data_IF_703896218371
#
_entry.id   IF_703896218371
#
_cell.length_a   1.000
_cell.length_b   1.000
_cell.length_c   1.000
_cell.angle_alpha   90.00
_cell.angle_beta   90.00
_cell.angle_gamma   90.00
#
_symmetry.space_group_name_H-M   'P 1'
#
loop_
_entity.id
_entity.type
_entity.pdbx_description
1 polymer ?
#
# COMPACT_ATOMS: atom_id res chain seq x y z
N UNK A 1 19.51 -21.23 -4.46
CA UNK A 1 18.44 -20.20 -4.36
C UNK A 1 17.48 -19.99 -4.91
N UNK A 2 16.25 -20.76 -4.66
CA UNK A 2 14.99 -20.08 -6.04
C UNK A 2 14.42 -19.00 -5.14
N UNK A 3 14.59 -17.82 -5.46
CA UNK A 3 14.20 -16.36 -4.80
C UNK A 3 12.48 -16.59 -5.51
N UNK A 4 11.36 -17.40 -4.70
CA UNK A 4 10.38 -17.11 -4.53
C UNK A 4 9.73 -15.83 -4.54
N UNK A 5 9.30 -15.33 -6.06
CA UNK A 5 8.85 -14.53 -5.93
C UNK A 5 7.53 -14.05 -5.18
N UNK A 6 7.75 -13.73 -3.89
CA UNK A 6 6.49 -13.54 -3.23
C UNK A 6 5.67 -12.04 -3.03
N UNK A 7 4.66 -12.06 -3.20
CA UNK A 7 4.10 -10.54 -3.12
C UNK A 7 4.06 -10.04 -1.86
N UNK A 8 5.02 -8.79 -1.89
CA UNK A 8 5.09 -7.80 -0.81
C UNK A 8 4.12 -7.99 0.06
N UNK A 9 2.72 -7.98 0.49
CA UNK A 9 1.63 -8.50 1.58
C UNK A 9 2.02 -10.01 1.69
N UNK A 10 2.33 -11.03 0.93
CA UNK A 10 1.50 -11.78 1.22
C UNK A 10 2.16 -12.53 2.46
N UNK A 11 0.89 -13.12 3.17
CA UNK A 11 1.30 -13.83 4.07
C UNK A 11 1.37 -15.59 4.23
N UNK A 12 2.75 -16.29 4.75
CA UNK A 12 3.44 -17.65 4.75
C UNK A 12 2.37 -18.45 5.40
N UNK A 13 1.78 -19.56 5.71
CA UNK A 13 1.09 -20.32 6.92
C UNK A 13 2.32 -19.98 8.23
N UNK A 14 3.62 -20.34 7.83
CA UNK A 14 4.94 -19.96 8.87
C UNK A 14 4.64 -18.62 9.47
N UNK A 15 4.11 -17.82 9.03
CA UNK A 15 4.08 -16.48 9.72
C UNK A 15 2.66 -15.81 9.89
N UNK A 16 2.09 -17.11 10.26
CA UNK A 16 0.53 -16.86 10.99
C UNK A 16 0.16 -17.82 12.27
N UNK A 17 0.55 -16.67 13.69
CA UNK A 17 0.19 -17.02 15.11
C UNK A 17 -1.40 -17.82 14.96
N UNK A 18 -1.79 -18.37 15.72
CA UNK A 18 -2.56 -19.22 16.05
C UNK A 18 -3.66 -18.41 17.16
N UNK A 19 -5.02 -18.51 15.92
CA UNK A 19 -6.26 -17.14 16.73
C UNK A 19 -5.93 -15.78 15.43
N UNK A 20 -4.51 -15.81 14.60
CA UNK A 20 -4.40 -14.25 14.38
C UNK A 20 -4.91 -14.40 12.56
N UNK A 21 -6.09 -13.35 12.54
CA UNK A 21 -6.79 -13.28 10.60
C UNK A 21 -5.26 -13.02 10.23
N UNK A 22 -5.49 -13.92 9.00
CA UNK A 22 -4.23 -13.39 8.00
C UNK A 22 -5.28 -12.11 7.60
N UNK A 23 -5.93 -11.41 7.46
CA UNK A 23 -6.00 -9.68 6.68
C UNK A 23 -5.25 -9.11 7.88
N UNK A 24 -5.43 -8.88 8.73
CA UNK A 24 -4.99 -8.41 9.94
C UNK A 24 -3.68 -7.94 9.79
N UNK A 25 -2.79 -8.90 9.17
CA UNK A 25 -1.42 -9.08 9.04
C UNK A 25 -1.24 -8.44 7.64
N UNK A 26 -1.82 -8.34 7.00
CA UNK A 26 -1.88 -8.22 5.51
C UNK A 26 -2.40 -6.43 5.52
N UNK A 27 -3.10 -5.85 6.46
CA UNK A 27 -3.67 -4.31 6.43
C UNK A 27 -2.25 -3.69 7.17
N UNK A 28 -1.78 -4.69 8.44
CA UNK A 28 -0.66 -3.94 9.12
C UNK A 28 0.31 -3.48 8.16
N UNK A 29 1.10 -4.65 6.71
CA UNK A 29 1.67 -4.20 6.44
C UNK A 29 1.38 -3.38 5.34
N UNK A 30 0.59 -3.29 4.44
CA UNK A 30 -0.44 -1.89 3.80
C UNK A 30 0.03 -0.97 4.57
N UNK A 31 -0.55 -0.49 5.89
CA UNK A 31 -0.27 1.00 6.98
C UNK A 31 1.12 1.33 7.09
N UNK A 32 1.81 0.13 7.62
CA UNK A 32 3.46 0.05 7.51
C UNK A 32 4.37 1.03 6.59
N UNK A 33 3.75 0.12 5.62
CA UNK A 33 4.41 0.83 4.21
C UNK A 33 3.85 1.99 3.74
N UNK A 34 2.44 2.57 3.21
CA UNK A 34 2.33 2.86 2.37
C UNK A 34 1.15 4.44 3.06
N UNK A 35 0.54 4.17 4.43
CA UNK A 35 0.25 5.50 5.49
C UNK A 35 1.41 6.22 5.91
N UNK A 36 1.55 7.46 5.74
CA UNK A 36 1.89 8.36 6.86
C UNK A 36 1.19 9.30 6.99
N UNK A 37 1.10 10.16 8.31
CA UNK A 37 0.36 10.66 9.59
C UNK A 37 -0.59 11.17 8.75
N UNK A 38 -0.47 12.17 7.86
CA UNK A 38 -1.57 12.55 7.14
C UNK A 38 -2.45 12.03 6.25
N UNK A 39 -2.18 10.78 5.44
CA UNK A 39 -2.72 9.73 4.89
C UNK A 39 -3.49 8.86 5.53
N UNK A 40 -3.30 8.67 6.64
CA UNK A 40 -3.98 7.90 7.77
C UNK A 40 -4.96 8.58 8.54
N UNK A 41 -4.83 10.11 9.12
CA UNK A 41 -5.79 10.87 9.40
C UNK A 41 -7.17 11.15 8.06
N UNK A 42 -6.62 11.26 6.75
CA UNK A 42 -7.45 11.68 5.81
C UNK A 42 -8.36 10.13 5.49
N UNK A 43 -7.68 9.26 5.57
CA UNK A 43 -8.15 7.91 4.98
C UNK A 43 -9.41 7.24 6.16
N UNK A 44 -8.91 7.18 7.99
CA UNK A 44 -9.73 7.27 8.93
C UNK A 44 -10.94 8.67 8.81
N UNK A 45 -10.84 9.87 8.31
CA UNK A 45 -11.90 10.99 8.00
C UNK A 45 -12.58 10.50 7.19
N UNK A 46 -12.08 9.62 5.86
CA UNK A 46 -13.16 9.43 4.99
C UNK A 46 -13.89 8.14 5.26
N UNK A 47 -13.53 7.52 6.14
CA UNK A 47 -14.39 6.35 6.75
C UNK A 47 -15.41 6.74 7.57
N UNK A 48 -15.57 7.71 7.98
CA UNK A 48 -16.42 8.01 9.02
C UNK A 48 -17.03 7.04 10.00
N UNK A 49 -18.50 7.17 10.15
CA UNK A 49 -18.70 6.03 11.13
C UNK A 49 -18.64 5.17 10.81
N UNK A 50 -17.75 3.93 10.05
CA UNK A 50 -17.29 2.60 9.33
C UNK A 50 -16.79 1.99 10.94
N UNK A 51 -17.27 0.83 10.89
CA UNK A 51 -16.92 0.22 12.24
C UNK A 51 -15.46 -0.57 11.92
N UNK A 52 -14.74 -0.18 11.20
CA UNK A 52 -13.04 -0.43 10.78
C UNK A 52 -12.23 -0.06 11.08
N UNK A 53 -12.71 1.93 11.46
CA UNK A 53 -11.83 2.86 11.94
C UNK A 53 -11.17 2.31 12.60
N UNK A 54 -12.22 1.58 14.70
CA UNK A 54 -11.35 1.11 15.36
C UNK A 54 -9.82 0.33 14.90
N UNK A 55 -10.27 -0.63 13.90
CA UNK A 55 -9.54 -1.79 13.52
C UNK A 55 -8.05 -0.86 12.95
N UNK A 56 -8.14 0.25 12.44
CA UNK A 56 -7.16 0.92 11.72
C UNK A 56 -6.04 1.68 12.67
N UNK A 57 -7.43 2.12 13.60
CA UNK A 57 -6.71 2.81 14.53
C UNK A 57 -5.69 2.09 15.87
N UNK A 58 -6.37 1.06 15.94
CA UNK A 58 -5.37 0.03 16.94
C UNK A 58 -4.03 -1.03 15.88
N UNK A 59 -4.33 -0.81 14.77
CA UNK A 59 -2.88 -1.53 14.63
C UNK A 59 -2.37 -0.21 13.78
N UNK A 60 -2.31 1.42 13.60
CA UNK A 60 -1.45 2.52 13.31
C UNK A 60 -1.35 2.51 14.84
N UNK A 61 -1.63 2.30 16.18
CA UNK A 61 -0.84 3.15 17.14
C UNK A 61 -0.15 1.30 18.12
N UNK A 62 -0.39 0.35 17.01
CA UNK A 62 0.72 -0.86 17.71
C UNK A 62 2.20 -0.62 16.89
N UNK A 63 2.67 0.03 16.43
CA UNK A 63 3.98 0.74 15.50
C UNK A 63 4.57 1.52 16.21
N UNK A 64 5.76 0.96 16.81
CA UNK A 64 6.60 1.58 18.02
C UNK A 64 8.54 1.20 17.67
N UNK A 65 9.23 1.43 18.69
CA UNK A 65 10.87 1.11 18.39
C UNK A 65 10.97 0.20 18.17
N UNK A 66 10.33 -1.36 18.70
CA UNK A 66 10.73 -2.66 18.54
C UNK A 66 9.58 -3.24 17.14
N UNK A 67 8.37 -2.84 16.95
CA UNK A 67 7.78 -2.20 15.43
C UNK A 67 7.91 -1.27 14.73
N UNK A 68 8.54 -1.19 14.25
CA UNK A 68 9.00 0.16 13.16
C UNK A 68 8.43 -0.35 12.14
N UNK A 69 7.68 1.29 11.55
CA UNK A 69 7.13 1.04 10.18
C UNK A 69 8.05 1.24 8.53
N UNK A 70 7.67 0.30 7.85
CA UNK A 70 8.88 0.20 6.72
C UNK A 70 8.74 0.96 5.31
N UNK A 71 8.25 2.31 5.50
CA UNK A 71 7.95 3.03 4.82
C UNK A 71 8.86 3.01 3.13
N UNK A 72 8.40 3.35 2.11
CA UNK A 72 9.37 3.55 1.07
C UNK A 72 10.38 4.36 0.93
N UNK A 73 10.14 5.22 1.89
CA UNK A 73 11.78 6.29 1.71
C UNK A 73 12.61 5.47 2.78
N UNK A 74 12.63 4.47 3.50
CA UNK A 74 13.69 3.97 3.59
C UNK A 74 14.62 2.90 2.71
N UNK A 75 13.28 2.40 1.80
CA UNK A 75 14.09 1.95 0.87
C UNK A 75 15.28 1.85 0.20
N UNK A 76 16.28 0.80 0.63
CA UNK A 76 17.67 0.69 0.13
C UNK A 76 18.02 0.49 -1.34
N UNK A 77 18.58 1.10 -2.69
CA UNK A 77 18.78 1.09 -3.79
C UNK A 77 17.93 1.14 -4.50
N UNK A 78 16.61 1.98 -3.92
CA UNK A 78 15.33 2.61 -4.99
C UNK A 78 15.93 3.53 -5.11
N UNK A 79 15.46 3.74 -6.38
CA UNK A 79 15.47 5.21 -6.81
C UNK A 79 14.15 6.09 -6.24
N UNK A 80 14.81 7.68 -6.20
CA UNK A 80 14.01 8.55 -5.84
C UNK A 80 12.11 9.17 -6.09
N UNK A 81 12.14 8.90 -7.64
CA UNK A 81 11.39 9.22 -8.51
C UNK A 81 10.45 7.99 -8.16
N UNK A 82 11.25 6.98 -8.58
CA UNK A 82 10.29 5.23 -8.50
C UNK A 82 10.09 5.74 -6.91
N UNK A 83 10.63 5.91 -5.91
CA UNK A 83 9.52 5.81 -4.36
C UNK A 83 8.64 7.03 -4.39
N UNK A 84 8.54 8.19 -5.10
CA UNK A 84 7.85 8.99 -5.13
C UNK A 84 6.29 9.15 -5.52
N UNK A 85 6.58 7.95 -7.12
CA UNK A 85 5.60 7.65 -7.33
C UNK A 85 4.46 6.75 -6.65
N UNK A 86 5.61 5.42 -6.27
CA UNK A 86 4.72 4.33 -5.63
C UNK A 86 4.07 5.28 -4.29
N UNK A 87 4.81 6.10 -3.43
CA UNK A 87 3.71 6.90 -2.04
C UNK A 87 2.40 7.41 -2.91
N UNK A 88 3.11 8.67 -4.02
CA UNK A 88 1.42 9.05 -4.80
C UNK A 88 0.22 8.46 -4.57
N UNK A 89 0.57 7.13 -5.47
CA UNK A 89 -0.44 6.00 -6.34
C UNK A 89 -0.70 5.15 -4.66
N UNK A 90 -0.31 4.99 -3.63
CA UNK A 90 -1.08 4.22 -2.85
C UNK A 90 -0.95 5.22 -1.28
N UNK A 91 -1.00 6.35 -1.77
CA UNK A 91 -1.72 7.52 -0.84
C UNK A 91 -2.99 7.07 0.15
N UNK A 92 -2.79 7.02 1.36
CA UNK A 92 -3.73 6.42 2.28
C UNK A 92 -5.24 7.33 1.85
N UNK A 93 -4.86 8.80 2.20
CA UNK A 93 -5.91 9.30 1.90
C UNK A 93 -6.55 9.39 0.69
N UNK A 94 -7.38 9.27 0.39
CA UNK A 94 -8.08 8.97 -0.90
C UNK A 94 -8.28 10.11 -1.67
N UNK A 95 -8.39 11.50 -1.52
CA UNK A 95 -8.32 13.03 -2.07
C UNK A 95 -6.84 13.30 -2.17
N UNK A 96 -5.97 12.78 -1.95
CA UNK A 96 -4.87 12.99 -2.12
C UNK A 96 -3.86 11.73 -3.15
N UNK A 97 -4.39 10.75 -3.27
CA UNK A 97 -3.96 9.42 -4.19
C UNK A 97 -4.01 10.32 -5.65
N UNK A 98 -2.98 10.27 -6.27
CA UNK A 98 -2.72 10.54 -7.66
C UNK A 98 -3.71 9.43 -8.50
N UNK A 99 -4.66 10.00 -9.52
CA UNK A 99 -5.15 9.26 -10.51
C UNK A 99 -4.03 8.04 -11.77
N UNK A 100 -4.23 7.42 -12.27
CA UNK A 100 -3.65 6.93 -12.89
C UNK A 100 -2.86 8.01 -14.09
N UNK A 101 -3.67 8.94 -14.49
CA UNK A 101 -3.30 9.64 -15.54
C UNK A 101 -2.06 10.38 -15.01
N UNK A 102 -2.02 11.22 -14.00
CA UNK A 102 -1.53 11.83 -13.25
C UNK A 102 0.19 10.51 -13.05
N UNK A 103 -0.07 9.68 -12.42
CA UNK A 103 0.64 8.44 -12.47
C UNK A 103 1.55 8.26 -13.78
N UNK A 104 1.08 8.50 -14.78
CA UNK A 104 1.40 8.56 -15.81
C UNK A 104 2.53 9.35 -16.59
N UNK A 105 2.10 10.50 -15.58
CA UNK A 105 2.77 12.03 -16.15
C UNK A 105 3.65 12.23 -15.27
N UNK A 106 4.17 11.39 -14.15
CA UNK A 106 5.69 11.05 -13.13
C UNK A 106 7.01 11.19 -13.42
N UNK A 107 7.42 12.07 -13.31
CA UNK A 107 9.14 11.70 -13.68
C UNK A 107 9.80 10.82 -13.55
N UNK A 108 9.13 9.57 -12.49
CA UNK A 108 9.67 8.05 -13.28
C UNK A 108 9.66 8.01 -14.39
N UNK A 109 8.92 8.15 -15.51
CA UNK A 109 8.28 7.46 -16.53
C UNK A 109 8.83 8.62 -18.04
N UNK A 110 9.63 9.88 -17.40
CA UNK A 110 9.94 10.72 -18.72
C UNK A 110 11.56 9.98 -19.48
N UNK A 111 11.91 9.27 -18.70
CA UNK A 111 13.20 8.87 -18.96
C UNK A 111 12.41 7.10 -19.82
N UNK A 112 11.16 6.29 -20.14
CA UNK A 112 10.75 5.43 -20.13
C UNK A 112 10.65 5.72 -21.93
N UNK A 113 11.88 5.58 -22.81
CA UNK A 113 11.34 5.65 -24.14
C UNK A 113 10.43 4.42 -25.01
N UNK A 114 10.53 3.41 -23.97
CA UNK A 114 9.60 2.22 -24.45
C UNK A 114 8.54 2.01 -24.02
N UNK A 115 7.10 2.43 -24.82
CA UNK A 115 5.70 2.63 -24.95
C UNK A 115 5.62 0.64 -24.34
N UNK A 116 6.64 0.28 -24.71
CA UNK A 116 6.20 -1.09 -24.03
C UNK A 116 6.25 -1.45 -22.88
N UNK A 117 7.35 -1.10 -21.88
CA UNK A 117 7.62 -0.82 -20.39
C UNK A 117 6.41 -0.71 -19.91
N UNK A 118 5.90 1.16 -20.12
CA UNK A 118 5.18 1.79 -19.72
C UNK A 118 3.85 0.77 -19.72
N UNK A 119 3.30 0.16 -21.20
CA UNK A 119 2.06 -0.52 -20.87
C UNK A 119 2.26 -1.72 -19.61
N UNK A 120 3.52 -2.68 -19.66
CA UNK A 120 3.56 -3.59 -18.54
C UNK A 120 3.29 -3.21 -17.10
N UNK A 121 3.83 -1.81 -16.75
CA UNK A 121 3.98 -1.20 -15.57
C UNK A 121 2.14 -0.49 -15.28
N UNK A 122 1.59 -0.16 -16.42
CA UNK A 122 0.04 0.12 -16.53
C UNK A 122 -0.76 -0.95 -15.84
N UNK A 123 -0.37 -2.33 -16.56
CA UNK A 123 -1.10 -3.57 -15.92
C UNK A 123 -1.15 -3.77 -14.45
N UNK A 124 0.24 -3.90 -14.19
CA UNK A 124 1.22 -4.29 -13.00
C UNK A 124 0.39 -2.89 -11.72
N UNK A 125 0.43 -1.85 -11.85
CA UNK A 125 -0.40 -0.86 -11.45
C UNK A 125 -2.30 -0.87 -11.30
N UNK A 126 -2.93 -1.44 -12.33
CA UNK A 126 -4.10 -1.70 -12.12
C UNK A 126 -4.14 -3.05 -11.31
N UNK A 127 -3.60 -4.05 -11.52
CA UNK A 127 -3.59 -4.80 -10.36
C UNK A 127 -3.65 -4.51 -8.80
N UNK A 128 -2.82 -3.57 -8.35
CA UNK A 128 -2.27 -3.24 -7.24
C UNK A 128 -3.77 -2.16 -6.98
N UNK A 129 -4.06 -1.33 -7.19
CA UNK A 129 -5.55 -0.56 -7.56
C UNK A 129 -6.55 -1.91 -7.47
N UNK A 130 -6.58 -2.46 -8.23
CA UNK A 130 -8.11 -3.79 -7.91
C UNK A 130 -7.48 -4.54 -6.68
N UNK A 131 -6.49 -4.88 -6.32
CA UNK A 131 -6.53 -5.28 -5.07
C UNK A 131 -6.89 -4.49 -3.64
N UNK A 132 -6.74 -3.25 -3.55
CA UNK A 132 -7.19 -2.21 -2.81
C UNK A 132 -8.92 -2.29 -2.80
N UNK A 133 -9.34 -1.82 -4.14
CA UNK A 133 -10.97 -1.75 -4.39
C UNK A 133 -11.61 -3.27 -3.83
N UNK A 134 -10.95 -4.14 -3.96
CA UNK A 134 -11.74 -5.63 -3.78
C UNK A 134 -11.19 -5.68 -1.98
N UNK A 135 -10.27 -5.19 -1.12
CA UNK A 135 -9.82 -5.01 -0.35
C UNK A 135 -11.19 -3.99 0.66
N UNK A 136 -11.40 -2.79 0.00
CA UNK A 136 -12.46 -2.30 0.57
C UNK A 136 -14.11 -2.42 0.02
N UNK A 137 -14.11 -3.29 -0.73
CA UNK A 137 -14.99 -4.56 -1.44
C UNK A 137 -15.96 -5.20 -0.22
N UNK A 138 -14.33 -6.35 0.45
CA UNK A 138 -14.84 -7.06 1.81
C UNK A 138 -15.03 -6.55 2.92
N UNK A 139 -14.86 -5.38 3.30
CA UNK A 139 -14.93 -4.27 4.14
C UNK A 139 -16.03 -3.71 4.19
N UNK A 140 -16.81 -3.99 3.96
CA UNK A 140 -18.19 -3.51 2.64
C UNK A 140 -19.17 -4.28 3.28
N UNK A 141 -18.84 -5.34 3.46
CA UNK A 141 -19.86 -6.45 2.89
C UNK A 141 -20.77 -7.13 4.59
N UNK A 142 -20.57 -5.80 5.77
CA UNK A 142 -20.91 -6.66 6.92
C UNK A 142 -22.15 -5.16 7.10
#
# INVERSE_FOLDING_TARGET
MRLHKRVIFAVGEDELDEGVDRLSIIIERQISYFADEGGMSGFLKHLGDNPWVRVFEVIRDGFDKDHPRRPPSLWKGVDKEFKSLVCAMTNFDPKKRITAHEALAHKWFEDVSHEQEKQILLESISLISASQIVTLSLLNRE
#
